data_IF_046859138790
#
_entry.id   IF_046859138790
#
_cell.length_a   1.000
_cell.length_b   1.000
_cell.length_c   1.000
_cell.angle_alpha   90.00
_cell.angle_beta   90.00
_cell.angle_gamma   90.00
#
_symmetry.space_group_name_H-M   'P 1'
#
loop_
_entity.id
_entity.type
_entity.pdbx_description
1 polymer ?
#
# COMPACT_ATOMS: atom_id res chain seq x y z
N UNK A 1 13.02 16.62 -9.10
CA UNK A 1 12.54 16.34 -7.64
C UNK A 1 13.04 17.21 -6.73
N UNK A 2 13.78 17.60 -6.27
CA UNK A 2 14.11 18.35 -5.46
C UNK A 2 13.62 19.79 -5.72
N UNK A 3 14.06 20.36 -7.02
CA UNK A 3 12.68 21.62 -7.01
C UNK A 3 11.64 22.13 -6.20
N UNK A 4 10.85 20.67 -6.55
CA UNK A 4 9.65 20.51 -6.54
C UNK A 4 8.88 20.22 -4.92
N UNK A 5 9.73 19.72 -3.96
CA UNK A 5 10.02 19.48 -2.55
C UNK A 5 9.71 17.66 -3.16
N UNK A 6 9.53 16.81 -4.30
CA UNK A 6 9.29 15.23 -4.00
C UNK A 6 10.72 15.05 -3.09
N UNK A 7 10.20 14.02 -1.94
CA UNK A 7 10.74 13.90 -1.46
C UNK A 7 10.99 12.25 -0.99
N UNK A 8 10.28 11.43 -1.93
CA UNK A 8 10.35 10.26 -1.67
C UNK A 8 9.36 9.75 -2.79
N UNK A 9 9.43 8.56 -3.18
CA UNK A 9 9.04 7.93 -4.21
C UNK A 9 8.59 6.46 -3.42
N UNK A 10 6.95 6.01 -4.22
CA UNK A 10 7.09 4.24 -4.44
C UNK A 10 7.30 4.25 -5.25
N UNK A 11 7.78 2.68 -6.04
CA UNK A 11 7.69 2.38 -6.68
C UNK A 11 7.74 0.57 -7.33
N UNK A 12 6.92 0.30 -8.30
CA UNK A 12 6.54 -1.35 -7.88
C UNK A 12 7.09 -2.01 -8.61
N UNK A 13 7.48 -3.34 -8.23
CA UNK A 13 8.62 -4.55 -8.88
C UNK A 13 7.07 -5.42 -8.60
N UNK A 14 6.96 -6.00 -9.81
CA UNK A 14 6.33 -7.47 -9.65
C UNK A 14 6.74 -8.65 -10.02
N UNK A 15 7.94 -9.35 -9.09
CA UNK A 15 9.31 -9.93 -9.10
C UNK A 15 10.43 -9.31 -9.51
N UNK A 16 11.36 -10.76 -10.30
CA UNK A 16 12.46 -10.09 -10.55
C UNK A 16 12.09 -10.03 -12.42
N UNK A 17 13.49 -9.52 -13.17
CA UNK A 17 12.78 -8.92 -14.51
C UNK A 17 12.58 -9.85 -15.16
N UNK A 18 12.46 -10.95 -15.27
CA UNK A 18 11.90 -11.39 -16.21
C UNK A 18 10.32 -11.82 -16.26
N UNK A 19 9.94 -12.24 -14.61
CA UNK A 19 8.72 -11.95 -14.40
C UNK A 19 7.63 -10.49 -14.74
N UNK A 20 8.37 -9.17 -13.96
CA UNK A 20 8.28 -8.27 -14.21
C UNK A 20 8.03 -7.35 -15.53
N UNK A 21 8.85 -8.03 -16.63
CA UNK A 21 8.74 -7.70 -18.06
C UNK A 21 7.77 -8.37 -18.61
N UNK A 22 7.19 -9.21 -18.22
CA UNK A 22 6.53 -9.75 -18.39
C UNK A 22 4.57 -9.25 -18.50
N UNK A 23 4.39 -8.51 -17.34
CA UNK A 23 3.37 -8.00 -16.81
C UNK A 23 3.89 -6.07 -17.42
N UNK A 24 5.27 -5.87 -17.15
CA UNK A 24 5.07 -4.22 -17.49
C UNK A 24 6.16 -4.11 -18.01
N UNK A 25 6.08 -3.51 -19.34
CA UNK A 25 6.47 -3.73 -20.68
C UNK A 25 6.59 -1.78 -20.89
N UNK A 26 7.63 -1.40 -21.52
CA UNK A 26 7.77 0.08 -22.71
C UNK A 26 7.19 -0.52 -23.93
N UNK A 27 7.65 -1.81 -24.55
CA UNK A 27 6.76 -2.56 -25.52
C UNK A 27 7.01 -3.90 -25.76
N UNK A 28 6.52 -4.59 -26.36
CA UNK A 28 6.08 -6.00 -26.72
C UNK A 28 8.08 -6.61 -26.87
N UNK A 29 8.37 -5.51 -27.36
CA UNK A 29 10.35 -6.10 -27.20
C UNK A 29 11.05 -5.81 -26.14
N UNK A 30 10.35 -4.74 -25.23
CA UNK A 30 11.38 -3.42 -24.33
C UNK A 30 10.68 -3.78 -22.76
N UNK A 31 11.09 -4.73 -21.89
CA UNK A 31 10.92 -4.66 -20.69
C UNK A 31 10.98 -3.16 -19.59
N UNK A 32 10.95 -3.26 -19.23
CA UNK A 32 10.77 -1.90 -17.84
C UNK A 32 11.65 -2.02 -16.73
N UNK A 33 11.72 -3.29 -16.38
CA UNK A 33 12.53 -3.60 -14.86
C UNK A 33 14.06 -2.81 -14.98
N UNK A 34 15.24 -3.16 -16.21
CA UNK A 34 16.43 -2.41 -16.05
C UNK A 34 16.70 -0.88 -16.01
N UNK A 35 15.47 -0.16 -16.61
CA UNK A 35 15.78 1.06 -16.53
C UNK A 35 14.85 1.27 -15.32
N UNK A 36 13.64 0.94 -14.88
CA UNK A 36 13.16 0.90 -13.57
C UNK A 36 14.11 0.71 -12.36
N UNK A 37 15.07 -0.34 -12.02
CA UNK A 37 16.42 -0.34 -10.95
C UNK A 37 17.34 0.62 -11.05
N UNK A 38 17.67 1.13 -12.23
CA UNK A 38 18.91 1.90 -12.76
C UNK A 38 17.56 3.63 -12.26
N UNK A 39 16.41 3.74 -12.39
CA UNK A 39 16.27 4.83 -11.99
C UNK A 39 15.91 5.34 -10.24
N UNK A 40 15.63 3.78 -9.70
CA UNK A 40 15.53 3.59 -8.63
C UNK A 40 17.21 3.74 -7.43
N UNK A 41 18.05 3.59 -8.18
CA UNK A 41 19.07 3.73 -7.73
C UNK A 41 20.09 5.49 -7.51
N UNK A 42 19.29 5.81 -8.94
CA UNK A 42 20.06 7.65 -9.05
C UNK A 42 18.92 8.11 -8.33
N UNK A 43 17.78 7.77 -7.62
CA UNK A 43 16.73 8.43 -6.82
C UNK A 43 17.61 8.10 -5.39
N UNK A 44 18.25 7.22 -5.34
CA UNK A 44 18.71 6.84 -3.59
C UNK A 44 20.45 7.52 -3.27
N UNK A 45 21.10 6.99 -4.65
CA UNK A 45 22.22 8.47 -5.07
C UNK A 45 21.93 9.89 -4.59
N UNK A 46 20.79 10.37 -5.40
CA UNK A 46 19.95 11.70 -4.26
C UNK A 46 19.97 11.86 -3.38
N UNK A 47 20.05 10.94 -2.39
CA UNK A 47 19.22 10.95 -0.61
C UNK A 47 17.67 11.24 -1.08
N UNK A 48 16.90 10.68 -1.80
CA UNK A 48 15.91 10.57 -1.63
C UNK A 48 15.13 9.50 -2.07
N UNK A 49 14.22 9.28 -1.08
CA UNK A 49 13.46 7.91 -0.51
C UNK A 49 12.71 6.88 -1.28
N UNK A 50 13.09 6.10 -1.43
CA UNK A 50 12.38 5.35 -2.00
C UNK A 50 11.74 3.78 -1.42
N UNK A 51 10.47 3.49 -1.30
CA UNK A 51 9.75 2.53 -0.96
C UNK A 51 9.53 1.21 -1.86
N UNK A 52 10.50 1.10 -2.28
CA UNK A 52 10.71 -0.60 -3.62
C UNK A 52 9.23 -1.63 -2.98
N UNK A 53 8.36 -1.23 -3.29
CA UNK A 53 7.25 -1.94 -3.11
C UNK A 53 7.22 -3.35 -4.27
N UNK A 54 6.90 -4.84 -3.36
CA UNK A 54 7.59 -6.02 -4.12
C UNK A 54 6.28 -6.35 -4.20
N UNK A 55 4.83 -6.75 -5.23
CA UNK A 55 4.62 -7.43 -5.30
C UNK A 55 4.44 -9.19 -5.23
N UNK A 56 3.75 -9.83 -4.39
CA UNK A 56 4.05 -11.32 -3.87
C UNK A 56 2.88 -12.19 -4.41
N UNK A 57 3.13 -12.81 -5.24
CA UNK A 57 2.33 -14.19 -5.50
C UNK A 57 2.95 -15.25 -5.93
N UNK A 58 2.44 -16.26 -5.63
CA UNK A 58 3.23 -17.74 -6.07
C UNK A 58 4.28 -17.35 -7.40
N UNK A 59 3.99 -16.97 -8.69
CA UNK A 59 4.16 -16.68 -9.60
C UNK A 59 5.71 -15.92 -9.36
N UNK A 60 5.54 -14.41 -8.61
CA UNK A 60 6.37 -13.80 -8.33
C UNK A 60 7.19 -13.78 -7.48
N UNK A 61 7.66 -15.06 -6.39
CA UNK A 61 8.19 -15.20 -5.34
C UNK A 61 9.35 -15.60 -6.17
N UNK A 62 9.29 -16.68 -7.55
CA UNK A 62 10.60 -17.23 -8.14
C UNK A 62 11.56 -16.13 -8.26
N UNK A 63 13.08 -16.32 -7.70
CA UNK A 63 14.18 -14.94 -7.91
C UNK A 63 13.53 -13.44 -7.22
N UNK A 64 13.15 -13.63 -6.08
CA UNK A 64 13.18 -12.44 -5.79
C UNK A 64 14.49 -11.98 -5.09
N UNK A 65 15.13 -12.73 -4.31
CA UNK A 65 16.53 -12.76 -3.66
C UNK A 65 17.68 -11.97 -4.85
N UNK A 66 17.09 -12.18 -6.20
CA UNK A 66 17.92 -11.70 -7.55
C UNK A 66 17.66 -10.56 -7.63
N UNK A 67 16.78 -9.46 -6.81
CA UNK A 67 16.25 -8.05 -6.38
C UNK A 67 16.83 -7.50 -5.59
N UNK A 68 17.59 -8.56 -4.42
CA UNK A 68 18.23 -7.48 -3.71
C UNK A 68 19.72 -7.61 -4.10
N UNK A 69 20.36 -8.34 -4.56
CA UNK A 69 21.33 -8.67 -5.82
C UNK A 69 21.66 -7.23 -6.66
N UNK A 70 20.52 -6.93 -6.96
CA UNK A 70 20.45 -6.01 -7.96
C UNK A 70 21.07 -4.01 -7.42
N UNK A 71 20.73 -4.64 -6.42
CA UNK A 71 20.98 -3.44 -5.21
C UNK A 71 22.30 -3.32 -4.52
N UNK A 72 22.98 -4.08 -4.68
CA UNK A 72 24.16 -4.74 -3.63
C UNK A 72 25.48 -3.78 -3.55
N UNK A 73 25.34 -3.07 -4.92
CA UNK A 73 26.02 -1.89 -4.90
C UNK A 73 25.48 -0.45 -4.78
N UNK A 74 24.34 -0.43 -4.20
CA UNK A 74 23.83 0.87 -3.29
C UNK A 74 24.31 1.39 -2.02
N UNK A 75 25.32 2.19 -1.93
CA UNK A 75 25.87 2.41 -0.92
C UNK A 75 25.04 3.68 0.10
N UNK A 76 23.90 4.25 -0.27
CA UNK A 76 23.16 4.69 0.35
C UNK A 76 21.69 4.31 1.00
N UNK A 77 21.71 2.85 1.23
CA UNK A 77 21.09 2.25 1.81
C UNK A 77 20.08 2.45 2.54
N UNK A 78 19.97 3.67 3.58
CA UNK A 78 19.12 4.25 4.17
C UNK A 78 17.80 4.99 3.35
N UNK A 79 18.10 5.54 1.92
CA UNK A 79 17.11 6.07 1.30
C UNK A 79 16.25 4.88 0.76
N UNK A 80 16.89 3.48 0.61
CA UNK A 80 15.60 2.58 0.09
C UNK A 80 15.33 1.75 1.25
N UNK A 81 14.09 1.74 0.53
CA UNK A 81 13.04 0.40 2.00
C UNK A 81 12.28 -0.84 0.95
N UNK A 82 12.41 -1.91 1.57
CA UNK A 82 11.83 -3.12 0.72
C UNK A 82 10.53 -3.21 1.71
N UNK A 83 8.92 -3.05 0.86
CA UNK A 83 7.92 -3.47 0.88
C UNK A 83 6.98 -4.28 0.14
N UNK A 84 7.24 -5.44 1.01
CA UNK A 84 6.23 -7.00 0.45
C UNK A 84 4.90 -7.02 0.35
N UNK A 85 3.87 -6.69 -0.37
CA UNK A 85 2.58 -6.91 -0.38
C UNK A 85 2.32 -8.46 -1.14
N UNK A 86 1.16 -8.87 -0.14
CA UNK A 86 0.71 -10.25 -1.27
C UNK A 86 -0.50 -9.89 -1.74
N UNK A 87 -0.60 -10.39 -3.11
CA UNK A 87 -1.55 -9.55 -4.11
C UNK A 87 -2.56 -10.79 -3.90
N UNK A 88 -3.99 -9.73 -2.96
CA UNK A 88 -5.17 -9.57 -2.36
C UNK A 88 -6.06 -10.62 -3.52
N UNK A 89 -5.61 -10.35 -5.05
CA UNK A 89 -6.50 -10.92 -6.00
C UNK A 89 -6.16 -12.01 -6.17
N UNK A 90 -5.20 -12.80 -5.73
CA UNK A 90 -5.00 -14.33 -5.91
C UNK A 90 -5.82 -15.00 -4.80
N UNK A 91 -6.71 -15.60 -5.59
CA UNK A 91 -7.51 -16.78 -4.95
C UNK A 91 -6.87 -17.54 -3.78
N UNK A 92 -5.57 -18.41 -3.63
CA UNK A 92 -4.28 -18.27 -3.32
C UNK A 92 -3.42 -17.58 -2.65
N UNK A 93 -3.87 -17.48 -1.40
CA UNK A 93 -2.86 -16.96 -0.10
C UNK A 93 -1.77 -17.45 -0.10
N UNK A 94 -0.64 -16.37 -0.31
CA UNK A 94 0.71 -17.28 0.12
C UNK A 94 1.20 -17.58 1.84
N UNK A 95 1.82 -18.87 1.76
CA UNK A 95 1.69 -18.91 3.36
C UNK A 95 3.05 -18.25 4.06
N UNK A 96 2.71 -17.16 5.19
CA UNK A 96 3.20 -16.31 5.76
C UNK A 96 4.66 -16.68 6.04
N UNK A 97 5.08 -17.95 6.27
CA UNK A 97 6.71 -18.19 6.52
C UNK A 97 7.15 -17.80 5.20
N UNK A 98 6.87 -17.81 3.82
CA UNK A 98 7.69 -17.98 2.66
C UNK A 98 7.91 -16.22 2.45
N UNK A 99 7.28 -15.17 3.15
CA UNK A 99 7.64 -14.01 2.78
C UNK A 99 8.36 -13.42 3.86
N UNK A 100 8.03 -14.41 4.66
CA UNK A 100 9.27 -13.49 6.24
C UNK A 100 10.71 -14.34 5.76
N UNK A 101 10.43 -15.47 5.34
CA UNK A 101 12.35 -15.70 4.65
C UNK A 101 12.57 -14.65 3.70
N UNK A 102 11.81 -14.26 2.82
CA UNK A 102 12.54 -13.63 1.63
C UNK A 102 12.41 -12.05 2.66
N UNK A 103 11.93 -11.48 3.41
CA UNK A 103 12.39 -10.43 4.14
C UNK A 103 13.52 -10.11 4.82
N UNK A 104 13.74 -11.62 5.75
CA UNK A 104 14.70 -11.72 6.35
C UNK A 104 16.36 -12.01 5.49
N UNK A 105 15.59 -12.44 4.33
CA UNK A 105 17.12 -12.32 3.28
C UNK A 105 17.50 -11.23 2.52
N UNK A 106 16.47 -9.78 2.55
CA UNK A 106 17.33 -8.72 2.07
C UNK A 106 17.52 -8.03 3.56
N UNK A 107 16.94 -8.74 4.66
CA UNK A 107 17.83 -7.95 5.78
C UNK A 107 18.88 -8.41 5.82
N UNK A 108 19.45 -9.57 5.84
CA UNK A 108 20.92 -9.93 5.96
C UNK A 108 21.15 -9.35 5.12
N UNK A 109 21.24 -9.08 3.54
CA UNK A 109 21.79 -8.41 2.61
C UNK A 109 21.46 -6.88 3.08
N UNK A 110 21.74 -6.48 4.22
CA UNK A 110 21.82 -4.96 5.49
C UNK A 110 20.41 -4.01 4.41
N UNK A 111 19.39 -4.42 3.84
CA UNK A 111 18.34 -3.92 3.33
C UNK A 111 17.18 -3.08 4.57
N UNK A 112 16.59 -1.93 4.81
CA UNK A 112 15.43 -2.10 5.20
C UNK A 112 13.75 -2.51 4.90
N UNK A 113 13.49 -3.57 5.71
CA UNK A 113 12.62 -4.37 5.50
C UNK A 113 11.35 -3.66 6.34
N UNK A 114 10.07 -2.98 5.22
CA UNK A 114 8.93 -2.84 6.05
C UNK A 114 8.26 -4.81 6.72
N UNK A 115 8.10 -4.09 7.87
CA UNK A 115 7.27 -5.34 8.71
C UNK A 115 5.99 -5.33 7.87
N UNK A 116 5.68 -7.21 7.56
CA UNK A 116 4.01 -7.55 7.30
C UNK A 116 3.94 -6.79 8.49
N UNK A 117 2.68 -5.61 8.01
CA UNK A 117 1.64 -5.07 8.83
C UNK A 117 1.07 -5.61 10.07
N UNK A 118 1.60 -6.68 11.09
CA UNK A 118 1.51 -6.48 12.54
C UNK A 118 1.13 -5.29 13.22
N UNK A 119 1.57 -4.20 12.77
CA UNK A 119 1.06 -2.89 13.60
C UNK A 119 0.38 -1.96 12.93
N UNK A 120 -0.26 -2.08 12.05
CA UNK A 120 -1.67 -1.31 11.89
C UNK A 120 -3.07 -1.62 13.17
N UNK A 121 -2.57 -0.56 14.29
CA UNK A 121 -3.72 0.68 14.23
C UNK A 121 -4.34 0.94 13.00
N UNK A 122 -5.13 0.88 12.57
CA UNK A 122 -5.52 1.21 11.40
C UNK A 122 -5.24 2.82 10.97
N UNK A 123 -4.21 3.03 10.14
CA UNK A 123 -4.14 4.70 10.04
C UNK A 123 -5.03 4.90 9.04
N UNK A 124 -6.02 5.82 9.40
CA UNK A 124 -6.94 6.45 8.61
C UNK A 124 -6.78 6.11 6.86
N UNK A 125 -7.56 5.26 6.25
CA UNK A 125 -6.97 4.88 4.97
C UNK A 125 -6.59 5.90 3.63
N UNK A 126 -5.97 6.28 2.76
CA UNK A 126 -5.29 7.60 2.26
C UNK A 126 -6.54 8.02 1.57
N UNK A 127 -7.49 7.00 1.62
CA UNK A 127 -8.85 7.00 0.55
C UNK A 127 -10.03 8.32 1.89
N UNK A 128 -9.49 8.24 2.93
CA UNK A 128 -10.58 8.77 3.87
C UNK A 128 -9.67 10.86 4.25
N UNK A 129 -8.47 10.91 3.62
CA UNK A 129 -8.06 11.56 3.71
C UNK A 129 -8.53 12.94 3.02
N UNK A 130 -8.69 14.33 3.65
CA UNK A 130 -9.65 15.31 3.00
C UNK A 130 -8.58 15.83 1.91
N UNK A 131 -7.21 15.75 1.78
CA UNK A 131 -6.01 16.84 0.74
C UNK A 131 -5.70 15.34 0.01
N UNK A 132 -6.03 14.23 0.27
CA UNK A 132 -5.88 13.14 -0.62
C UNK A 132 -6.77 13.19 -2.26
N UNK A 133 -6.28 12.82 -3.75
CA UNK A 133 -7.03 12.88 -4.66
C UNK A 133 -6.30 11.80 -5.56
N UNK A 134 -6.90 11.38 -6.00
CA UNK A 134 -6.25 10.38 -7.53
C UNK A 134 -6.84 11.23 -8.96
N UNK A 135 -6.16 11.57 -9.62
CA UNK A 135 -6.75 12.56 -10.88
C UNK A 135 -6.31 11.51 -12.15
N UNK A 136 -7.19 11.19 -12.60
CA UNK A 136 -7.19 9.92 -13.77
C UNK A 136 -7.28 10.90 -15.22
N UNK A 137 -6.32 10.35 -16.53
CA UNK A 137 -5.79 10.89 -17.23
C UNK A 137 -7.14 12.28 -17.94
N UNK A 138 -8.33 11.51 -18.09
CA UNK A 138 -9.31 12.19 -18.18
C UNK A 138 -10.15 13.11 -17.64
N UNK A 139 -9.43 13.38 -16.44
CA UNK A 139 -9.70 14.60 -15.31
C UNK A 139 -10.70 14.18 -14.15
N UNK A 140 -11.40 12.97 -14.10
CA UNK A 140 -12.26 12.28 -13.40
C UNK A 140 -11.58 12.25 -12.07
N UNK A 141 -11.44 12.81 -10.79
CA UNK A 141 -11.32 12.33 -9.80
C UNK A 141 -12.03 11.16 -9.10
N UNK A 142 -10.83 10.55 -8.50
CA UNK A 142 -10.54 9.45 -7.25
C UNK A 142 -10.42 9.25 -5.83
N UNK A 143 -11.21 8.86 -4.95
CA UNK A 143 -10.33 8.56 -3.53
C UNK A 143 -9.84 7.21 -3.90
N UNK A 144 -10.38 5.88 -3.91
CA UNK A 144 -10.02 4.65 -3.80
C UNK A 144 -9.61 4.68 -5.08
N UNK A 145 -8.17 3.63 -5.07
CA UNK A 145 -7.43 3.12 -6.15
C UNK A 145 -8.17 1.44 -6.06
N UNK A 146 -8.80 1.06 -5.05
CA UNK A 146 -8.95 -0.66 -5.36
C UNK A 146 -10.24 -0.62 -5.66
N UNK A 147 -10.82 0.19 -7.03
CA UNK A 147 -12.12 0.33 -7.64
C UNK A 147 -11.40 0.57 -8.88
N UNK A 148 -11.87 0.19 -10.00
CA UNK A 148 -12.13 0.46 -11.23
C UNK A 148 -12.03 1.81 -11.50
N UNK A 149 -11.25 2.60 -12.31
CA UNK A 149 -11.32 4.25 -12.36
C UNK A 149 -12.68 4.96 -14.06
N UNK A 150 -13.99 3.79 -13.54
CA UNK A 150 -15.28 4.51 -14.23
C UNK A 150 -15.40 5.98 -13.83
N UNK A 151 -16.65 6.32 -14.96
CA UNK A 151 -17.49 7.57 -14.53
C UNK A 151 -18.29 7.50 -13.01
N UNK A 152 -18.79 5.95 -12.77
CA UNK A 152 -19.53 5.41 -11.99
C UNK A 152 -18.86 6.01 -10.46
N UNK A 153 -17.75 5.29 -10.24
CA UNK A 153 -17.14 5.95 -9.23
C UNK A 153 -15.95 6.67 -9.27
N UNK A 154 -16.40 7.97 -10.13
CA UNK A 154 -15.66 9.20 -9.92
C UNK A 154 -16.61 9.96 -8.69
N UNK A 155 -15.55 10.80 -8.16
CA UNK A 155 -16.40 11.66 -7.01
C UNK A 155 -15.66 12.92 -7.25
N UNK A 156 -15.59 13.54 -8.70
CA UNK A 156 -15.21 14.41 -9.05
C UNK A 156 -14.61 15.04 -10.21
N UNK A 157 -13.92 15.85 -10.49
CA UNK A 157 -13.76 16.21 -11.88
C UNK A 157 -12.61 17.41 -11.41
N UNK A 158 -11.47 17.33 -12.16
CA UNK A 158 -10.70 18.44 -12.41
C UNK A 158 -10.60 19.14 -13.09
N UNK A 159 -11.17 20.53 -13.14
CA UNK A 159 -11.84 21.80 -13.11
C UNK A 159 -10.18 22.47 -14.24
N UNK A 160 -10.80 23.84 -15.27
CA UNK A 160 -9.70 23.82 -16.06
C UNK A 160 -8.89 24.82 -15.26
N UNK A 161 -9.38 25.45 -14.10
CA UNK A 161 -8.41 26.25 -13.48
C UNK A 161 -7.33 25.34 -12.56
N UNK A 162 -7.38 24.12 -12.53
CA UNK A 162 -7.01 23.57 -11.44
C UNK A 162 -7.25 23.01 -9.75
N UNK A 163 -8.80 23.29 -10.13
CA UNK A 163 -9.67 23.18 -8.53
C UNK A 163 -10.33 21.89 -8.40
N UNK A 164 -10.71 21.52 -7.97
CA UNK A 164 -11.25 20.01 -7.76
C UNK A 164 -12.53 20.31 -7.36
N UNK A 165 -13.48 19.81 -7.80
CA UNK A 165 -14.83 19.65 -8.00
C UNK A 165 -15.27 18.70 -8.09
N UNK A 166 -15.91 18.58 -6.68
CA UNK A 166 -16.21 17.52 -5.92
C UNK A 166 -17.89 17.25 -5.86
N UNK A 167 -17.56 15.86 -6.62
CA UNK A 167 -19.90 15.66 -6.35
C UNK A 167 -20.03 15.12 -5.06
N UNK A 168 -21.67 14.49 -4.96
CA UNK A 168 -21.75 14.34 -3.28
C UNK A 168 -20.96 13.29 -2.82
N UNK A 169 -20.53 12.05 -3.21
CA UNK A 169 -19.86 11.10 -3.22
C UNK A 169 -18.83 11.21 -2.37
N UNK A 170 -18.05 12.56 -2.69
CA UNK A 170 -17.00 13.04 -1.57
C UNK A 170 -17.09 13.32 -0.23
N UNK A 171 -18.91 14.03 -0.27
CA UNK A 171 -19.27 14.29 0.97
C UNK A 171 -19.80 13.21 1.56
N UNK A 172 -20.24 12.24 1.21
CA UNK A 172 -20.79 10.89 1.49
C UNK A 172 -19.58 10.07 2.19
N UNK A 173 -18.52 10.22 1.75
CA UNK A 173 -17.53 9.80 2.00
C UNK A 173 -16.55 9.92 3.54
N UNK A 174 -17.04 11.39 3.06
CA UNK A 174 -16.29 11.91 4.47
C UNK A 174 -16.98 11.64 6.04
N UNK A 175 -18.49 11.50 5.60
CA UNK A 175 -19.07 11.37 6.74
C UNK A 175 -19.13 9.67 6.86
N UNK A 176 -19.54 9.06 5.66
CA UNK A 176 -19.61 7.90 6.06
C UNK A 176 -19.32 7.05 7.17
N UNK A 177 -18.20 7.03 8.05
CA UNK A 177 -17.95 6.37 9.24
C UNK A 177 -18.03 6.91 10.40
N UNK A 178 -18.91 8.42 10.55
CA UNK A 178 -19.68 8.51 11.27
C UNK A 178 -21.34 8.33 11.46
N UNK A 179 -21.42 7.72 10.96
CA UNK A 179 -23.04 7.65 10.01
C UNK A 179 -23.65 5.96 10.39
N UNK A 180 -22.78 5.07 10.78
CA UNK A 180 -22.60 3.61 10.43
C UNK A 180 -23.32 3.24 12.18
N UNK A 181 -24.32 3.20 12.68
CA UNK A 181 -24.83 3.13 13.82
C UNK A 181 -23.98 1.61 14.47
N UNK A 182 -23.77 0.67 13.83
CA UNK A 182 -23.36 -0.53 14.72
C UNK A 182 -21.72 -0.01 15.10
N UNK A 183 -21.38 0.82 14.26
CA UNK A 183 -19.93 1.10 14.43
C UNK A 183 -19.90 2.36 15.86
N UNK A 184 -20.82 3.49 15.69
CA UNK A 184 -20.75 4.00 16.95
C UNK A 184 -21.01 2.69 18.43
N UNK A 185 -21.65 2.24 18.54
CA UNK A 185 -21.98 1.41 19.39
C UNK A 185 -20.51 0.19 20.02
N UNK A 186 -20.08 0.24 19.15
CA UNK A 186 -19.31 -0.83 18.86
C UNK A 186 -17.63 -0.65 20.01
N UNK A 187 -17.15 -1.57 20.77
CA UNK A 187 -16.30 -1.15 22.03
C UNK A 187 -14.69 -1.35 20.97
N UNK A 188 -14.70 -2.05 19.89
CA UNK A 188 -13.42 -1.83 18.83
C UNK A 188 -13.53 -0.46 17.90
N UNK A 189 -14.42 0.46 17.99
CA UNK A 189 -14.35 1.36 17.04
C UNK A 189 -13.19 1.88 17.17
N UNK A 190 -12.66 2.67 18.13
CA UNK A 190 -11.14 3.19 18.41
C UNK A 190 -9.90 2.52 17.77
N UNK A 191 -10.05 1.35 17.23
CA UNK A 191 -8.38 0.43 16.97
C UNK A 191 -9.03 -0.06 15.48
N UNK A 192 -10.44 -0.10 15.33
CA UNK A 192 -11.09 -0.19 13.69
C UNK A 192 -11.33 0.98 12.74
N UNK A 193 -12.06 1.97 13.61
CA UNK A 193 -11.70 2.95 13.22
C UNK A 193 -12.85 3.37 12.16
N UNK A 194 -13.80 2.52 12.48
CA UNK A 194 -15.14 2.14 11.34
C UNK A 194 -14.45 1.39 10.06
N UNK A 195 -13.76 0.92 9.66
CA UNK A 195 -13.16 0.00 8.72
C UNK A 195 -12.80 1.31 7.69
N UNK A 196 -13.48 1.08 6.36
CA UNK A 196 -13.17 1.21 4.56
C UNK A 196 -14.31 1.53 4.44
N UNK A 197 -14.11 3.15 4.02
CA UNK A 197 -14.85 4.04 3.46
C UNK A 197 -15.67 3.76 2.03
N UNK A 198 -15.18 3.47 1.73
CA UNK A 198 -15.25 2.80 -0.02
C UNK A 198 -16.18 1.79 0.42
N UNK A 199 -16.26 0.63 1.17
CA UNK A 199 -17.59 -0.24 1.87
C UNK A 199 -18.54 0.41 2.23
N UNK A 200 -18.15 1.73 3.17
CA UNK A 200 -19.15 2.86 3.60
C UNK A 200 -20.23 3.41 2.48
N UNK A 201 -19.62 4.43 1.52
CA UNK A 201 -20.07 4.70 0.29
C UNK A 201 -20.82 3.72 -0.56
N UNK A 202 -20.37 2.40 -0.79
CA UNK A 202 -21.44 1.43 -1.33
C UNK A 202 -22.40 0.25 -0.55
N UNK A 203 -22.53 0.26 0.39
CA UNK A 203 -22.96 0.05 1.50
C UNK A 203 -24.61 0.36 1.59
N UNK A 204 -25.55 0.12 1.11
CA UNK A 204 -27.03 1.02 1.63
C UNK A 204 -27.18 0.41 2.85
N UNK A 205 -26.92 -0.51 3.45
CA UNK A 205 -27.18 -1.32 4.85
C UNK A 205 -26.15 -1.63 6.16
N UNK A 206 -26.61 -1.35 6.81
CA UNK A 206 -25.38 -1.48 7.98
C UNK A 206 -24.59 -2.33 7.72
N UNK A 207 -23.07 -1.59 7.75
CA UNK A 207 -22.04 -2.61 7.43
C UNK A 207 -20.70 -2.86 8.34
N UNK A 208 -20.52 -4.09 8.87
CA UNK A 208 -19.21 -4.19 9.45
C UNK A 208 -17.98 -5.23 8.67
N UNK A 209 -16.59 -4.38 8.05
CA UNK A 209 -15.74 -5.22 7.44
C UNK A 209 -15.23 -6.06 8.39
N UNK A 210 -15.35 -6.48 9.54
CA UNK A 210 -15.48 -8.14 9.93
C UNK A 210 -16.50 -8.93 10.22
N UNK A 211 -17.54 -8.44 9.30
CA UNK A 211 -19.14 -9.56 8.88
C UNK A 211 -19.53 -9.91 10.19
N UNK A 212 -19.41 -8.39 11.43
CA UNK A 212 -20.31 -8.64 12.34
C UNK A 212 -19.61 -10.32 13.32
N UNK A 213 -18.30 -10.48 13.13
CA UNK A 213 -17.87 -11.56 14.02
C UNK A 213 -17.05 -10.94 15.05
N UNK A 214 -17.27 -12.02 16.08
CA UNK A 214 -16.69 -11.59 17.67
C UNK A 214 -15.34 -11.96 17.14
N UNK A 215 -14.88 -13.41 16.70
CA UNK A 215 -13.76 -13.96 16.89
C UNK A 215 -13.08 -13.26 15.29
N UNK A 216 -13.53 -12.51 14.80
CA UNK A 216 -12.56 -11.88 13.81
C UNK A 216 -12.14 -10.28 14.76
N UNK A 217 -12.85 -9.96 15.16
CA UNK A 217 -12.46 -8.66 15.58
C UNK A 217 -11.75 -8.62 16.98
N UNK A 218 -12.09 -9.87 17.73
CA UNK A 218 -10.52 -10.30 19.01
C UNK A 218 -9.47 -10.85 17.85
N UNK A 219 -9.58 -11.31 17.03
CA UNK A 219 -8.29 -11.70 16.32
C UNK A 219 -7.33 -10.54 16.01
N UNK A 220 -7.90 -9.39 15.51
CA UNK A 220 -7.73 -8.15 15.11
C UNK A 220 -7.21 -7.29 16.17
N UNK A 221 -7.68 -7.51 17.37
CA UNK A 221 -6.83 -6.87 18.31
C UNK A 221 -6.08 -7.34 19.11
N UNK A 222 -5.93 -8.68 19.31
CA UNK A 222 -4.41 -9.35 19.37
C UNK A 222 -3.64 -9.49 18.49
N UNK A 223 -3.36 -9.18 17.06
CA UNK A 223 -2.48 -9.22 16.38
C UNK A 223 -2.30 -7.28 16.29
N UNK A 224 -3.00 -7.05 16.23
CA UNK A 224 -2.68 -5.11 17.06
C UNK A 224 -1.28 -5.13 17.88
N UNK A 225 -2.02 -5.89 19.11
CA UNK A 225 -0.91 -6.40 20.61
C UNK A 225 0.36 -6.92 20.58
N UNK A 226 0.15 -7.59 19.68
CA UNK A 226 1.15 -8.89 19.65
C UNK A 226 2.46 -7.77 18.51
N UNK A 227 1.84 -6.98 17.69
CA UNK A 227 2.58 -6.61 16.64
C UNK A 227 3.63 -5.48 17.30
N UNK A 228 2.54 -4.48 18.39
CA UNK A 228 3.48 -3.72 19.23
C UNK A 228 4.37 -4.35 20.19
N UNK A 229 3.90 -4.80 20.71
CA UNK A 229 4.94 -5.98 21.39
C UNK A 229 6.42 -6.23 20.48
N UNK A 230 6.38 -6.85 19.53
CA UNK A 230 7.97 -6.98 18.76
C UNK A 230 8.23 -5.75 18.55
N UNK A 231 7.89 -4.98 18.03
CA UNK A 231 8.40 -3.37 17.59
C UNK A 231 8.78 -3.01 18.84
N UNK A 232 8.45 -2.98 19.92
CA UNK A 232 8.86 -2.32 21.34
C UNK A 232 10.57 -2.80 20.97
N UNK A 233 10.88 -4.26 21.52
CA UNK A 233 11.88 -4.77 21.62
C UNK A 233 13.08 -4.71 20.36
N UNK A 234 12.65 -4.66 19.30
CA UNK A 234 13.04 -3.86 18.14
C UNK A 234 13.76 -2.52 18.01
N UNK A 235 13.07 -1.75 19.07
CA UNK A 235 13.53 -0.17 19.32
C UNK A 235 14.54 -0.12 20.57
N UNK A 236 14.93 -1.18 20.93
CA UNK A 236 15.92 -1.39 22.64
C UNK A 236 16.80 -2.08 22.11
N UNK A 237 17.13 -2.63 21.17
CA UNK A 237 18.33 -3.10 20.13
C UNK A 237 19.26 -2.27 19.34
N UNK A 238 18.54 -0.89 18.86
CA UNK A 238 18.55 -0.45 18.18
C UNK A 238 19.36 1.38 18.92
#
# INVERSE_FOLDING_TARGET
>A
CKKYNVNAFQITLDGHKERHDKVRFVSEKRGSYDEIVKNIKLLVENEILVNVRINCSSETLDGLEKIAKDFTDVKNRQFIMFDFHDVWQNEKKLADNILVEYMDYFRMEGFFVQSLNLNTFRKMCYADRKNMVNINYDGNLYKCTARDFTEENSEGVLGESGDLIWNYKHEVRLESKYKNPPCLKCSYLPICGSGCSQLAVESKEEYCVYDFDENKKKKMLLDNFLGNLSNTELMEVL
#
